data_IF_324140472908
#
_entry.id   IF_324140472908
#
_cell.length_a   1.000
_cell.length_b   1.000
_cell.length_c   1.000
_cell.angle_alpha   90.00
_cell.angle_beta   90.00
_cell.angle_gamma   90.00
#
_symmetry.space_group_name_H-M   'P 1'
#
loop_
_entity.id
_entity.type
_entity.pdbx_description
1 polymer ?
#
# COMPACT_ATOMS: atom_id res chain seq x y z
N UNK A 1 -54.70 -25.12 -19.23
CA UNK A 1 -54.88 -23.48 -19.61
C UNK A 1 -53.30 -23.83 -19.49
N UNK A 2 -52.76 -22.94 -20.86
CA UNK A 2 -51.64 -23.21 -20.89
C UNK A 2 -50.81 -21.33 -20.88
N UNK A 3 -49.77 -21.05 -19.93
CA UNK A 3 -49.26 -20.26 -19.97
C UNK A 3 -47.60 -20.45 -20.47
N UNK A 4 -47.21 -19.81 -21.83
CA UNK A 4 -46.16 -19.34 -22.31
C UNK A 4 -45.11 -18.31 -21.52
N UNK A 5 -44.01 -19.37 -20.92
CA UNK A 5 -42.78 -17.93 -20.59
C UNK A 5 -42.47 -17.61 -21.49
N UNK A 6 -42.11 -16.05 -22.54
CA UNK A 6 -41.34 -15.57 -23.74
C UNK A 6 -39.58 -15.77 -22.67
N UNK A 7 -39.05 -16.65 -23.64
CA UNK A 7 -37.52 -16.84 -23.46
C UNK A 7 -36.87 -15.35 -24.31
N UNK A 8 -36.47 -14.36 -23.94
CA UNK A 8 -35.56 -13.00 -24.18
C UNK A 8 -34.14 -13.41 -24.82
N UNK A 9 -33.79 -13.83 -25.80
CA UNK A 9 -31.80 -14.19 -25.99
C UNK A 9 -31.49 -12.88 -25.97
N UNK A 10 -30.51 -12.55 -25.20
CA UNK A 10 -29.83 -11.02 -25.54
C UNK A 10 -28.71 -11.66 -26.21
N UNK A 11 -28.53 -11.14 -27.65
CA UNK A 11 -27.79 -11.39 -28.77
C UNK A 11 -26.24 -10.19 -28.22
N UNK A 12 -24.97 -10.78 -27.51
CA UNK A 12 -23.90 -10.08 -27.41
C UNK A 12 -23.45 -10.34 -29.15
N UNK A 13 -23.12 -9.46 -29.61
CA UNK A 13 -22.51 -9.11 -30.80
C UNK A 13 -20.96 -9.18 -30.33
N UNK A 14 -20.05 -10.07 -30.66
CA UNK A 14 -19.02 -9.79 -30.64
C UNK A 14 -18.34 -9.35 -31.86
N UNK A 15 -17.63 -8.36 -32.11
CA UNK A 15 -16.94 -7.38 -33.29
C UNK A 15 -15.41 -8.00 -32.71
N UNK A 16 -15.09 -8.98 -34.08
CA UNK A 16 -13.88 -9.56 -34.04
C UNK A 16 -13.32 -8.84 -35.02
N UNK A 17 -11.65 -7.86 -34.07
CA UNK A 17 -11.09 -7.13 -35.48
C UNK A 17 -9.87 -8.57 -35.47
N UNK A 18 -10.15 -8.61 -36.89
CA UNK A 18 -9.01 -9.44 -37.50
C UNK A 18 -7.89 -8.43 -37.95
N UNK A 19 -6.80 -8.64 -37.70
CA UNK A 19 -5.68 -7.58 -37.60
C UNK A 19 -4.80 -9.34 -38.55
N UNK A 20 -4.50 -8.67 -40.21
CA UNK A 20 -4.03 -9.72 -40.93
C UNK A 20 -2.49 -9.67 -40.77
N UNK A 21 -2.17 -10.22 -40.41
CA UNK A 21 -0.50 -10.79 -40.34
C UNK A 21 -0.53 -10.97 -41.65
N UNK A 22 0.81 -10.02 -42.01
CA UNK A 22 1.45 -10.51 -43.37
C UNK A 22 2.66 -11.53 -43.25
N UNK A 23 2.41 -12.63 -43.24
CA UNK A 23 3.31 -13.67 -43.62
C UNK A 23 4.47 -13.93 -44.86
N UNK A 24 5.36 -12.94 -44.50
CA UNK A 24 6.56 -13.67 -45.26
C UNK A 24 6.92 -15.19 -44.95
N UNK A 25 6.69 -16.09 -45.99
CA UNK A 25 6.99 -17.49 -46.21
C UNK A 25 9.16 -17.59 -46.69
N UNK A 26 9.44 -17.56 -45.43
CA UNK A 26 10.89 -18.37 -45.30
C UNK A 26 10.86 -19.28 -45.01
N UNK A 27 11.22 -20.32 -45.90
CA UNK A 27 11.51 -21.73 -45.83
C UNK A 27 12.14 -22.29 -45.30
N UNK A 28 12.57 -22.70 -44.11
CA UNK A 28 13.98 -23.76 -43.50
C UNK A 28 13.41 -24.62 -42.40
N UNK A 29 13.66 -25.43 -41.94
CA UNK A 29 13.53 -26.48 -40.88
C UNK A 29 12.74 -26.26 -39.71
N UNK A 30 11.54 -27.04 -39.56
CA UNK A 30 10.57 -27.63 -38.49
C UNK A 30 12.16 -27.62 -37.74
N UNK A 31 12.12 -26.59 -36.93
CA UNK A 31 12.33 -27.10 -34.96
C UNK A 31 11.12 -26.76 -34.06
N UNK A 32 10.43 -27.18 -33.67
CA UNK A 32 9.40 -26.40 -32.70
C UNK A 32 10.06 -26.14 -31.40
N UNK A 33 11.04 -25.15 -31.74
CA UNK A 33 11.28 -24.05 -30.57
C UNK A 33 10.55 -23.00 -29.94
N UNK A 34 9.38 -23.21 -29.34
CA UNK A 34 8.86 -21.85 -29.10
C UNK A 34 9.69 -20.99 -28.57
N UNK A 35 9.70 -19.65 -29.10
CA UNK A 35 10.83 -18.41 -28.72
C UNK A 35 10.91 -18.20 -27.38
N UNK A 36 11.91 -18.22 -26.75
CA UNK A 36 12.27 -17.81 -25.66
C UNK A 36 11.90 -16.32 -25.46
N UNK A 37 11.14 -15.94 -24.17
CA UNK A 37 10.29 -14.84 -24.21
C UNK A 37 10.90 -14.33 -23.03
N UNK A 38 11.16 -12.60 -22.93
CA UNK A 38 11.45 -12.19 -21.27
C UNK A 38 10.01 -12.10 -20.78
N UNK A 39 10.00 -12.38 -19.61
CA UNK A 39 8.40 -12.28 -19.32
C UNK A 39 8.85 -11.45 -17.69
N UNK A 40 7.89 -11.38 -16.57
CA UNK A 40 7.47 -11.42 -15.46
C UNK A 40 8.98 -9.83 -15.03
N UNK A 41 8.81 -9.07 -15.96
CA UNK A 41 9.76 -7.66 -16.32
C UNK A 41 9.27 -7.00 -14.39
N UNK A 42 10.49 -6.58 -14.16
CA UNK A 42 10.53 -5.69 -12.71
C UNK A 42 11.82 -4.90 -13.10
N UNK A 43 11.70 -3.30 -12.03
CA UNK A 43 11.94 -2.40 -12.30
C UNK A 43 12.03 -2.42 -10.32
N UNK A 44 13.07 -2.52 -9.89
CA UNK A 44 13.63 -2.52 -8.76
C UNK A 44 13.39 -3.43 -7.88
N UNK A 45 13.49 -5.10 -8.75
CA UNK A 45 12.77 -6.32 -8.37
C UNK A 45 10.79 -5.78 -7.88
N UNK A 46 10.22 -4.93 -8.04
CA UNK A 46 8.71 -4.72 -7.94
C UNK A 46 7.97 -4.55 -9.34
N UNK A 47 6.92 -5.10 -9.50
CA UNK A 47 6.14 -5.06 -10.24
C UNK A 47 5.68 -3.78 -10.70
N UNK A 48 5.66 -3.38 -12.47
CA UNK A 48 4.81 -2.00 -12.10
C UNK A 48 5.52 -0.88 -10.78
N UNK A 49 6.07 -0.49 -10.40
CA UNK A 49 6.30 0.29 -9.19
C UNK A 49 5.95 1.58 -9.68
N UNK A 50 5.14 2.24 -8.31
CA UNK A 50 5.28 4.20 -8.74
C UNK A 50 5.89 4.38 -7.35
N UNK A 51 6.52 5.78 -7.50
CA UNK A 51 7.12 6.13 -6.93
C UNK A 51 8.38 6.20 -6.29
N UNK A 52 9.62 5.60 -7.41
CA UNK A 52 10.81 5.28 -7.17
C UNK A 52 11.36 6.62 -7.08
N UNK A 53 12.70 6.33 -5.97
CA UNK A 53 13.65 7.64 -5.68
C UNK A 53 14.56 7.21 -6.25
N UNK A 54 15.03 6.71 -7.12
CA UNK A 54 16.59 6.69 -8.11
C UNK A 54 16.29 7.05 -9.57
N UNK A 55 17.30 7.65 -10.27
CA UNK A 55 17.41 7.81 -11.33
C UNK A 55 17.85 7.32 -12.52
N UNK A 56 18.45 5.88 -11.24
CA UNK A 56 18.93 4.75 -12.73
C UNK A 56 18.33 3.83 -12.12
N UNK A 57 17.13 3.50 -11.99
CA UNK A 57 16.81 1.63 -11.87
C UNK A 57 16.76 0.70 -12.62
N UNK A 58 17.08 -0.52 -11.74
CA UNK A 58 17.97 -1.65 -12.16
C UNK A 58 16.33 -2.10 -12.67
N UNK A 59 16.33 -3.27 -13.93
CA UNK A 59 15.79 -3.72 -14.62
C UNK A 59 15.96 -5.26 -14.56
N UNK A 60 15.02 -6.29 -14.35
CA UNK A 60 14.99 -7.13 -14.37
C UNK A 60 14.07 -8.11 -14.70
N UNK A 61 14.09 -9.29 -15.45
CA UNK A 61 12.80 -10.32 -16.07
C UNK A 61 13.32 -12.11 -15.90
N UNK A 62 12.38 -12.35 -16.25
CA UNK A 62 12.76 -13.91 -16.57
C UNK A 62 12.39 -14.73 -17.85
N UNK A 63 12.91 -15.61 -17.92
CA UNK A 63 12.71 -16.73 -19.32
C UNK A 63 11.30 -17.62 -19.25
N UNK A 64 10.54 -17.13 -20.67
CA UNK A 64 9.77 -18.26 -20.63
C UNK A 64 10.29 -19.35 -21.74
N UNK A 65 9.70 -20.59 -21.83
CA UNK A 65 9.77 -21.45 -23.11
C UNK A 65 10.52 -22.36 -22.51
N UNK A 66 11.06 -23.28 -23.71
CA UNK A 66 11.02 -24.60 -23.29
C UNK A 66 12.47 -25.30 -23.49
N UNK A 67 13.43 -24.34 -23.81
CA UNK A 67 15.42 -24.10 -23.82
C UNK A 67 15.39 -24.17 -22.31
N UNK A 68 15.73 -25.54 -21.87
CA UNK A 68 16.50 -25.34 -20.76
C UNK A 68 17.97 -25.10 -21.00
N UNK A 69 18.35 -24.44 -19.75
CA UNK A 69 19.79 -23.61 -19.56
C UNK A 69 19.94 -22.44 -20.96
N UNK A 70 18.87 -21.93 -21.20
CA UNK A 70 18.96 -20.81 -22.20
C UNK A 70 19.82 -19.42 -21.67
N UNK A 71 20.49 -18.93 -22.28
CA UNK A 71 21.41 -17.68 -22.29
C UNK A 71 21.51 -17.17 -23.03
N UNK A 72 20.88 -15.90 -22.83
CA UNK A 72 20.74 -14.62 -23.69
C UNK A 72 22.52 -14.17 -24.23
N UNK A 73 23.26 -14.26 -25.14
CA UNK A 73 24.44 -13.47 -25.30
C UNK A 73 24.24 -11.82 -25.78
N UNK A 74 23.06 -11.33 -25.48
CA UNK A 74 22.70 -10.10 -25.51
C UNK A 74 21.85 -9.59 -25.60
N UNK A 75 21.38 -8.54 -24.79
CA UNK A 75 20.21 -7.62 -24.26
C UNK A 75 20.00 -6.07 -24.54
N UNK A 76 18.85 -5.92 -25.05
CA UNK A 76 18.43 -3.94 -25.10
C UNK A 76 17.57 -3.58 -24.51
N UNK A 77 17.61 -3.27 -23.63
CA UNK A 77 16.34 -2.50 -22.37
C UNK A 77 15.89 -1.41 -23.74
N UNK A 78 14.58 -1.04 -23.76
CA UNK A 78 14.19 0.20 -24.59
C UNK A 78 13.23 1.21 -23.39
N UNK A 79 13.37 2.21 -23.18
CA UNK A 79 12.68 2.96 -22.32
C UNK A 79 12.11 4.13 -22.72
N UNK A 80 10.95 4.67 -22.25
CA UNK A 80 10.36 6.06 -23.05
C UNK A 80 9.07 6.57 -22.06
N UNK A 81 8.78 7.82 -22.16
CA UNK A 81 7.57 8.47 -21.90
C UNK A 81 6.28 8.00 -22.53
N UNK A 82 6.38 6.91 -23.10
CA UNK A 82 4.92 6.87 -24.16
C UNK A 82 5.57 5.31 -24.90
N UNK A 83 4.39 4.05 -24.52
CA UNK A 83 4.55 2.56 -24.98
C UNK A 83 5.20 2.72 -26.40
N UNK A 84 4.63 3.87 -27.70
CA UNK A 84 4.70 4.07 -29.07
C UNK A 84 6.24 4.65 -29.11
N UNK A 85 6.90 5.51 -28.03
CA UNK A 85 8.21 5.95 -28.83
C UNK A 85 9.16 5.19 -27.40
N UNK A 86 9.78 4.19 -27.02
CA UNK A 86 10.68 3.62 -26.56
C UNK A 86 11.86 3.42 -27.68
N UNK A 87 13.02 4.22 -26.84
CA UNK A 87 14.58 4.12 -27.42
C UNK A 87 15.52 3.74 -26.73
N UNK A 88 16.73 3.02 -27.01
CA UNK A 88 17.67 2.51 -26.21
C UNK A 88 17.85 3.31 -24.69
N UNK A 89 17.82 2.22 -23.89
CA UNK A 89 18.52 2.61 -22.03
C UNK A 89 19.89 2.44 -22.37
N UNK A 90 20.33 3.80 -22.62
CA UNK A 90 21.53 3.87 -22.30
C UNK A 90 22.55 4.19 -20.67
N UNK A 91 23.16 3.66 -20.04
CA UNK A 91 23.99 3.93 -18.94
C UNK A 91 24.32 5.44 -18.94
N UNK A 92 23.76 5.80 -17.48
CA UNK A 92 23.93 7.68 -17.50
C UNK A 92 22.69 8.33 -17.80
N UNK A 93 21.61 7.71 -18.85
CA UNK A 93 20.50 8.50 -18.91
C UNK A 93 19.93 9.00 -17.87
N UNK A 94 19.68 10.52 -17.68
CA UNK A 94 18.87 11.15 -16.67
C UNK A 94 17.30 10.67 -16.78
N UNK A 95 17.07 10.10 -15.65
CA UNK A 95 15.59 10.23 -15.77
C UNK A 95 14.69 11.31 -15.06
N UNK A 96 13.93 11.31 -15.31
CA UNK A 96 13.03 12.97 -14.21
C UNK A 96 12.50 12.34 -13.54
N UNK A 97 12.30 13.68 -12.34
CA UNK A 97 11.67 12.86 -11.46
C UNK A 97 9.84 12.97 -11.64
N UNK A 98 9.14 12.58 -10.72
CA UNK A 98 7.25 12.30 -11.00
C UNK A 98 6.98 12.47 -12.34
N UNK A 99 7.55 11.15 -12.88
CA UNK A 99 7.25 10.60 -14.45
C UNK A 99 7.20 9.34 -14.43
N UNK A 100 6.31 9.03 -15.26
CA UNK A 100 5.81 7.38 -16.02
C UNK A 100 6.46 7.09 -16.79
N UNK A 101 7.54 5.81 -16.64
CA UNK A 101 8.37 5.52 -18.03
C UNK A 101 7.70 4.22 -18.19
N UNK A 102 7.87 3.66 -19.84
CA UNK A 102 6.94 2.53 -20.01
C UNK A 102 9.05 1.98 -20.96
N UNK A 103 8.36 0.58 -20.59
CA UNK A 103 9.57 0.19 -21.20
C UNK A 103 9.67 -1.44 -21.24
N UNK A 104 10.69 -2.00 -22.44
CA UNK A 104 10.31 -3.76 -23.00
C UNK A 104 12.17 -3.61 -22.71
N UNK A 105 12.52 -5.24 -23.00
CA UNK A 105 13.44 -6.16 -23.44
C UNK A 105 13.67 -6.72 -24.54
N UNK A 106 14.07 -6.90 -25.55
CA UNK A 106 14.64 -7.47 -26.54
C UNK A 106 16.12 -8.33 -26.27
N UNK A 107 15.99 -9.71 -26.55
CA UNK A 107 16.65 -10.48 -25.94
C UNK A 107 17.58 -11.56 -27.24
N UNK A 108 18.74 -11.73 -27.53
CA UNK A 108 19.40 -12.55 -28.51
C UNK A 108 20.30 -14.13 -27.82
N UNK A 109 20.07 -14.91 -28.79
CA UNK A 109 20.65 -16.17 -28.40
C UNK A 109 21.84 -16.21 -28.03
N UNK A 110 22.65 -17.39 -27.98
CA UNK A 110 24.42 -18.04 -28.10
C UNK A 110 24.28 -17.36 -29.46
N UNK A 111 23.78 -17.32 -30.05
CA UNK A 111 24.30 -17.43 -31.94
C UNK A 111 24.34 -15.96 -32.35
N UNK A 112 23.50 -15.22 -31.35
CA UNK A 112 23.12 -13.39 -32.21
C UNK A 112 22.41 -13.48 -32.63
N UNK A 113 21.50 -14.34 -32.83
CA UNK A 113 19.84 -13.93 -33.46
C UNK A 113 18.96 -13.50 -32.48
N UNK A 114 18.39 -12.26 -32.78
CA UNK A 114 17.12 -12.19 -31.68
C UNK A 114 16.17 -13.10 -31.70
N UNK A 115 15.59 -13.61 -30.02
CA UNK A 115 14.85 -14.15 -30.03
C UNK A 115 13.51 -13.54 -29.97
N UNK A 116 13.12 -12.77 -28.85
CA UNK A 116 12.13 -12.08 -28.97
C UNK A 116 11.76 -10.78 -27.95
N UNK A 117 11.33 -9.83 -28.07
CA UNK A 117 10.70 -8.37 -26.93
C UNK A 117 9.34 -8.98 -26.27
N UNK A 118 9.99 -8.54 -25.13
CA UNK A 118 9.17 -8.64 -24.03
C UNK A 118 7.46 -7.87 -24.53
N UNK A 119 6.67 -8.03 -23.76
CA UNK A 119 5.96 -6.66 -23.54
C UNK A 119 6.31 -5.56 -23.15
N UNK A 120 5.45 -5.00 -22.85
CA UNK A 120 5.93 -3.27 -22.35
C UNK A 120 5.71 -3.39 -20.74
N UNK A 121 6.42 -3.24 -20.07
CA UNK A 121 6.00 -2.47 -18.65
C UNK A 121 5.87 -1.61 -18.35
N UNK A 122 5.52 -0.83 -17.40
CA UNK A 122 5.66 0.84 -17.12
C UNK A 122 6.02 1.39 -15.00
N UNK A 123 6.76 1.82 -15.04
CA UNK A 123 7.39 2.52 -13.90
C UNK A 123 6.82 3.78 -13.28
N UNK A 124 7.29 4.43 -12.00
CA UNK A 124 7.16 5.96 -12.40
C UNK A 124 7.98 6.43 -11.11
N UNK A 125 8.60 7.16 -11.21
CA UNK A 125 9.64 7.62 -10.59
C UNK A 125 9.07 8.70 -9.58
N UNK A 126 9.54 9.15 -8.34
CA UNK A 126 9.41 9.89 -7.27
C UNK A 126 9.70 11.22 -7.59
N UNK A 127 10.41 11.47 -6.07
CA UNK A 127 11.41 12.83 -5.70
C UNK A 127 13.09 12.15 -5.82
N UNK A 128 13.99 12.51 -5.85
CA UNK A 128 15.16 11.74 -6.46
C UNK A 128 15.91 12.93 -5.08
N UNK A 129 15.31 14.04 -4.54
CA UNK A 129 16.45 14.75 -3.69
C UNK A 129 15.59 15.03 -2.42
N UNK A 130 16.09 15.10 -1.06
CA UNK A 130 15.39 15.79 -0.14
C UNK A 130 14.69 17.13 -0.02
N UNK A 131 15.34 18.10 -1.32
CA UNK A 131 14.84 18.94 -1.22
C UNK A 131 13.38 19.56 -2.06
N UNK A 132 13.19 17.98 -2.73
CA UNK A 132 11.69 17.79 -3.67
C UNK A 132 10.47 17.95 -2.67
N UNK A 133 10.53 17.67 -1.31
CA UNK A 133 9.56 18.05 -0.45
C UNK A 133 9.41 18.77 0.27
N UNK A 134 8.11 19.32 0.17
CA UNK A 134 7.21 20.51 0.33
C UNK A 134 6.94 20.54 1.46
N UNK A 135 6.01 19.14 1.91
CA UNK A 135 5.99 18.97 3.22
C UNK A 135 6.52 18.86 4.94
N UNK A 136 6.05 18.99 5.35
CA UNK A 136 6.78 19.18 6.42
C UNK A 136 6.24 17.69 7.31
N UNK A 137 7.08 17.34 8.72
CA UNK A 137 6.81 16.75 9.39
C UNK A 137 6.01 17.16 10.67
N UNK A 138 4.83 16.39 10.51
CA UNK A 138 3.76 16.87 12.07
C UNK A 138 3.90 16.16 13.02
N UNK A 139 3.23 16.22 13.89
CA UNK A 139 3.00 15.16 15.14
C UNK A 139 1.77 16.07 15.68
N UNK A 140 1.50 15.64 16.75
CA UNK A 140 0.23 16.25 17.92
C UNK A 140 1.01 16.56 18.82
N UNK A 141 0.46 17.43 19.86
CA UNK A 141 0.35 17.97 21.55
C UNK A 141 0.54 17.19 22.35
N UNK A 142 0.55 15.70 22.46
CA UNK A 142 0.81 14.57 23.27
C UNK A 142 2.10 14.31 23.11
N UNK A 143 2.70 13.70 24.71
CA UNK A 143 4.00 13.02 24.51
C UNK A 143 3.95 11.19 23.74
N UNK A 144 5.15 10.64 24.53
CA UNK A 144 5.20 9.27 23.47
C UNK A 144 4.57 8.21 24.55
N UNK A 145 4.20 8.62 25.69
CA UNK A 145 3.61 7.55 26.42
C UNK A 145 1.74 7.72 26.63
N UNK A 146 1.54 9.09 25.81
CA UNK A 146 0.02 8.73 25.66
C UNK A 146 -0.72 8.23 24.68
N UNK A 147 -1.28 6.88 25.41
CA UNK A 147 -1.92 6.14 24.51
C UNK A 147 -2.93 6.20 23.52
N UNK A 148 -3.59 7.25 23.12
CA UNK A 148 -4.54 7.42 22.64
C UNK A 148 -3.56 7.26 20.71
N UNK A 149 -4.60 6.87 19.68
CA UNK A 149 -3.89 7.24 18.18
C UNK A 149 -4.14 8.76 17.80
N UNK A 150 -2.97 9.39 17.30
CA UNK A 150 -3.06 10.29 17.06
C UNK A 150 -4.09 10.82 15.52
N UNK A 151 -4.70 11.42 15.33
CA UNK A 151 -5.66 11.47 14.01
C UNK A 151 -5.57 13.00 13.66
N UNK A 152 -4.99 13.02 12.32
CA UNK A 152 -4.44 14.38 11.26
C UNK A 152 -5.82 14.29 9.85
N UNK A 153 -5.86 15.36 9.84
CA UNK A 153 -6.54 15.59 8.56
C UNK A 153 -6.39 17.48 7.84
N UNK A 154 -6.93 17.55 6.72
CA UNK A 154 -6.77 18.70 5.90
C UNK A 154 -8.04 18.69 5.06
N UNK A 155 -8.87 19.72 5.00
CA UNK A 155 -9.34 19.70 4.16
C UNK A 155 -8.82 21.00 2.83
N UNK A 156 -9.04 20.92 1.72
CA UNK A 156 -8.70 21.68 0.47
C UNK A 156 -9.45 21.89 -0.59
N UNK A 157 -9.56 22.81 -1.39
CA UNK A 157 -10.50 22.43 -2.76
C UNK A 157 -9.28 22.05 -3.93
N UNK A 158 -10.31 21.32 -5.00
CA UNK A 158 -9.31 21.19 -5.98
C UNK A 158 -10.34 21.90 -7.47
N UNK A 159 -9.79 22.94 -8.11
CA UNK A 159 -10.41 23.93 -8.47
C UNK A 159 -10.49 23.52 -10.10
N UNK A 160 -9.54 22.42 -10.40
CA UNK A 160 -9.39 22.05 -12.29
C UNK A 160 -9.57 20.40 -12.20
N UNK A 161 -9.82 20.17 -13.45
CA UNK A 161 -10.15 18.84 -13.78
C UNK A 161 -8.96 17.90 -13.67
N UNK A 162 -8.54 17.38 -12.96
CA UNK A 162 -7.20 16.45 -12.53
C UNK A 162 -7.01 15.48 -13.57
N UNK A 163 -6.03 15.33 -14.06
CA UNK A 163 -5.17 14.49 -15.13
C UNK A 163 -4.85 13.39 -14.41
N UNK A 164 -3.93 13.32 -12.85
CA UNK A 164 -2.96 12.21 -12.58
C UNK A 164 -3.14 12.99 -11.03
N UNK A 165 -3.29 12.07 -10.35
CA UNK A 165 -2.67 12.32 -8.55
C UNK A 165 -2.06 11.32 -8.17
N UNK A 166 -0.92 11.57 -7.09
CA UNK A 166 0.00 10.52 -6.08
C UNK A 166 0.06 11.62 -4.90
N UNK A 167 -0.03 10.74 -4.10
CA UNK A 167 0.08 10.71 -2.74
C UNK A 167 1.54 10.20 -2.37
N UNK A 168 2.24 10.83 -2.05
CA UNK A 168 3.50 10.48 -1.24
C UNK A 168 3.64 10.41 0.52
N UNK A 169 3.47 9.25 1.53
CA UNK A 169 3.23 9.31 2.74
C UNK A 169 4.68 8.80 3.16
N UNK A 170 4.82 8.80 4.61
CA UNK A 170 5.78 8.48 5.58
C UNK A 170 5.01 8.48 6.94
N UNK A 171 5.19 7.74 7.60
CA UNK A 171 5.19 7.72 8.66
C UNK A 171 5.98 6.96 10.02
N UNK A 172 6.26 7.96 11.05
CA UNK A 172 7.43 7.26 12.09
C UNK A 172 6.23 6.66 12.99
N UNK A 173 5.77 4.72 12.61
CA UNK A 173 4.83 4.35 13.02
C UNK A 173 4.19 3.94 11.92
N UNK A 174 2.89 3.73 11.87
CA UNK A 174 2.28 3.30 10.75
C UNK A 174 1.08 3.90 10.65
N UNK A 175 0.39 3.96 9.08
CA UNK A 175 -0.85 5.20 8.89
C UNK A 175 -1.76 4.15 8.47
N UNK A 176 -2.89 4.50 8.37
CA UNK A 176 -4.12 4.51 7.33
C UNK A 176 -4.09 5.98 7.07
N UNK A 177 -4.00 5.84 5.58
CA UNK A 177 -4.62 7.29 5.13
C UNK A 177 -5.64 7.17 4.18
N UNK A 178 -6.68 8.04 4.42
CA UNK A 178 -8.07 8.49 3.82
C UNK A 178 -7.79 9.77 2.62
N UNK A 179 -8.67 9.87 1.51
CA UNK A 179 -9.05 10.68 1.30
C UNK A 179 -11.04 10.69 0.52
N UNK A 180 -11.36 11.81 1.09
CA UNK A 180 -12.69 12.30 0.99
C UNK A 180 -13.84 11.21 1.57
N UNK A 181 -13.08 10.18 2.95
CA UNK A 181 -13.45 9.22 3.68
C UNK A 181 -13.20 7.92 2.91
N UNK A 182 -12.49 7.38 1.70
CA UNK A 182 -11.81 5.90 1.23
C UNK A 182 -10.79 6.06 1.85
N UNK A 183 -10.25 4.83 2.19
CA UNK A 183 -9.02 4.28 2.23
C UNK A 183 -7.87 4.41 1.12
N UNK A 184 -7.27 4.62 1.34
CA UNK A 184 -6.10 4.78 0.21
C UNK A 184 -5.03 3.44 -0.18
N UNK A 185 -5.01 3.25 -0.72
CA UNK A 185 -4.35 2.19 -1.26
C UNK A 185 -4.97 0.62 -0.61
N UNK A 186 -4.07 -0.46 -0.79
CA UNK A 186 -5.08 -1.75 -0.47
C UNK A 186 -3.58 -2.90 0.47
N UNK A 187 -2.50 -1.78 0.51
CA UNK A 187 -1.00 -2.29 1.87
C UNK A 187 -2.08 -2.32 3.73
N UNK A 188 -1.56 -3.05 4.52
CA UNK A 188 -1.24 -2.78 5.77
C UNK A 188 -0.04 -2.64 6.45
N UNK A 189 -0.23 -1.87 7.47
CA UNK A 189 0.92 -2.00 8.36
C UNK A 189 2.61 -1.27 7.18
N UNK A 190 1.91 -0.14 6.82
CA UNK A 190 2.73 0.91 6.24
C UNK A 190 3.12 1.93 7.15
N UNK A 191 4.75 2.10 6.95
CA UNK A 191 5.39 1.99 5.78
C UNK A 191 6.13 0.69 6.63
N UNK A 192 6.75 -0.03 6.02
CA UNK A 192 7.47 -1.37 6.68
C UNK A 192 8.78 -0.51 7.64
N UNK A 193 8.84 -1.63 8.81
CA UNK A 193 10.26 -1.68 9.72
C UNK A 193 11.32 -1.00 8.78
N UNK A 194 11.96 -0.18 9.56
CA UNK A 194 13.46 0.13 9.78
C UNK A 194 14.03 0.18 10.84
N UNK A 195 15.42 1.05 11.06
CA UNK A 195 16.07 1.60 12.24
C UNK A 195 15.41 2.67 12.49
N UNK A 196 14.62 3.01 13.12
CA UNK A 196 13.64 4.58 12.79
C UNK A 196 14.85 5.68 13.03
N UNK A 197 15.80 5.74 13.80
CA UNK A 197 17.24 6.66 13.84
C UNK A 197 17.73 6.97 12.45
N UNK A 198 17.66 6.20 11.47
CA UNK A 198 18.92 6.01 10.45
C UNK A 198 17.97 5.92 9.46
N UNK A 199 16.57 5.30 8.87
CA UNK A 199 16.25 5.72 8.26
C UNK A 199 14.45 5.41 7.96
N UNK A 200 13.38 6.38 7.34
CA UNK A 200 12.07 6.17 7.14
C UNK A 200 12.10 5.64 5.94
N UNK A 201 10.81 4.74 5.61
CA UNK A 201 10.32 4.52 4.34
C UNK A 201 9.02 5.72 3.83
N UNK A 202 9.07 5.74 2.72
CA UNK A 202 7.86 6.45 2.27
C UNK A 202 6.99 5.39 1.39
N UNK A 203 5.88 5.81 1.48
CA UNK A 203 5.04 4.71 -0.23
C UNK A 203 4.50 6.04 -1.11
N UNK A 204 4.19 5.01 -1.84
CA UNK A 204 3.48 6.14 -2.73
C UNK A 204 2.10 5.40 -3.47
N UNK A 205 1.09 6.00 -3.33
CA UNK A 205 -0.34 6.39 -3.98
C UNK A 205 -0.86 6.80 -5.10
N UNK A 206 -1.40 6.16 -6.15
CA UNK A 206 -2.20 6.37 -7.03
C UNK A 206 -3.73 6.63 -6.56
N UNK A 207 -4.27 8.09 -6.61
CA UNK A 207 -5.32 9.03 -5.77
C UNK A 207 -5.88 9.33 -6.72
N UNK A 208 -5.61 9.40 -7.80
CA UNK A 208 -6.54 10.26 -9.12
C UNK A 208 -8.01 10.05 -8.72
N UNK A 209 -8.53 8.83 -8.81
CA UNK A 209 -9.88 8.35 -8.94
C UNK A 209 -10.38 8.69 -7.42
N UNK A 210 -10.48 9.38 -6.74
CA UNK A 210 -10.30 9.36 -5.14
C UNK A 210 -10.90 11.08 -4.84
N UNK A 211 -10.08 11.70 -5.98
CA UNK A 211 -10.24 12.91 -5.32
C UNK A 211 -11.32 13.61 -6.78
N UNK A 212 -12.20 14.85 -6.50
CA UNK A 212 -13.22 15.21 -7.09
C UNK A 212 -12.92 16.76 -7.25
N UNK A 213 -13.53 17.27 -8.28
CA UNK A 213 -13.99 19.04 -8.49
C UNK A 213 -14.60 19.57 -7.32
N UNK A 214 -13.95 20.63 -6.20
CA UNK A 214 -14.60 21.36 -5.60
C UNK A 214 -13.72 20.50 -4.24
N UNK A 215 -14.23 20.75 -3.14
CA UNK A 215 -13.82 20.51 -1.92
C UNK A 215 -13.67 19.19 -1.35
N UNK A 216 -12.41 18.54 -1.01
CA UNK A 216 -11.98 17.74 -1.09
C UNK A 216 -10.98 17.51 0.89
N UNK A 217 -11.18 16.26 1.77
CA UNK A 217 -10.19 16.13 2.56
C UNK A 217 -9.18 14.80 2.83
N UNK A 218 -7.76 14.66 2.91
CA UNK A 218 -7.50 14.05 3.33
C UNK A 218 -7.11 13.82 4.65
N UNK A 219 -7.52 12.47 5.41
CA UNK A 219 -7.10 12.33 6.54
C UNK A 219 -6.39 11.08 7.11
N UNK A 220 -5.69 10.76 7.89
CA UNK A 220 -4.50 9.76 8.86
C UNK A 220 -4.81 9.74 9.92
N UNK A 221 -5.25 8.19 10.17
CA UNK A 221 -4.54 7.64 11.63
C UNK A 221 -3.34 7.01 12.14
N UNK A 222 -2.35 7.33 12.50
CA UNK A 222 -1.16 6.93 13.07
C UNK A 222 -1.19 5.72 14.32
N UNK A 223 -0.75 4.73 13.36
CA UNK A 223 -0.55 3.52 14.79
C UNK A 223 1.00 3.64 15.32
N UNK A 224 1.30 3.36 16.48
CA UNK A 224 2.50 3.48 17.25
C UNK A 224 3.77 2.62 16.55
N UNK A 225 3.07 1.36 16.00
CA UNK A 225 3.79 0.48 15.05
C UNK A 225 5.08 -0.48 16.07
N UNK A 226 6.64 -0.16 15.36
CA UNK A 226 8.09 -0.17 16.25
C UNK A 226 8.45 1.24 16.61
N UNK A 227 7.54 1.84 16.18
CA UNK A 227 8.40 3.17 16.54
C UNK A 227 8.12 3.47 17.95
N UNK A 228 6.53 3.45 18.61
CA UNK A 228 6.92 3.82 19.87
C UNK A 228 5.91 2.83 20.47
N UNK A 229 6.98 1.92 21.15
CA UNK A 229 6.56 0.51 21.47
C UNK A 229 6.09 0.72 22.88
N UNK A 230 4.73 0.82 23.50
CA UNK A 230 4.57 1.15 24.91
C UNK A 230 4.49 -0.04 26.13
N UNK A 231 4.69 -0.83 25.34
CA UNK A 231 4.43 -2.16 26.48
C UNK A 231 5.70 -2.49 26.27
N UNK A 232 5.86 -3.62 27.31
CA UNK A 232 7.34 -4.55 27.85
C UNK A 232 7.32 -5.78 26.56
N UNK A 233 7.85 -5.48 25.16
CA UNK A 233 7.95 -6.47 24.36
C UNK A 233 9.45 -7.15 24.55
N UNK A 234 9.51 -8.20 23.87
CA UNK A 234 10.18 -9.09 23.21
C UNK A 234 11.12 -8.30 22.63
N UNK A 235 12.81 -8.04 22.65
CA UNK A 235 13.99 -6.88 22.21
C UNK A 235 13.82 -5.80 22.64
N UNK A 236 12.82 -5.08 24.06
CA UNK A 236 12.75 -4.45 24.31
C UNK A 236 12.72 -2.97 23.84
N UNK A 237 12.04 -2.91 22.66
CA UNK A 237 11.89 -1.88 21.89
C UNK A 237 10.74 -0.72 22.76
N UNK A 238 10.65 -0.82 23.96
CA UNK A 238 9.94 0.16 24.25
C UNK A 238 10.99 0.83 25.58
N UNK A 239 12.33 0.65 25.29
CA UNK A 239 13.39 0.92 25.61
C UNK A 239 14.31 1.86 24.26
N UNK A 240 13.95 1.35 22.99
CA UNK A 240 14.58 2.13 21.75
C UNK A 240 15.16 3.21 21.65
N UNK A 241 16.12 4.18 21.50
CA UNK A 241 16.72 5.42 21.30
C UNK A 241 15.62 6.35 20.70
N UNK A 242 14.93 5.12 19.36
CA UNK A 242 14.01 6.36 18.45
C UNK A 242 13.02 6.35 18.86
N UNK A 243 12.33 5.83 20.04
CA UNK A 243 11.26 5.96 20.46
C UNK A 243 10.64 7.31 20.94
N UNK A 244 9.61 7.56 20.26
CA UNK A 244 8.65 9.14 20.12
C UNK A 244 7.23 8.92 20.17
N UNK A 245 6.52 9.85 19.94
CA UNK A 245 5.10 10.31 19.70
C UNK A 245 5.29 10.31 17.85
N UNK A 246 4.26 9.00 17.22
CA UNK A 246 4.23 9.16 15.75
C UNK A 246 4.07 10.34 15.12
N UNK A 247 5.02 10.04 13.93
CA UNK A 247 4.89 11.76 13.29
C UNK A 247 4.64 11.31 11.70
N UNK A 248 3.63 12.15 10.97
CA UNK A 248 3.37 11.90 9.86
C UNK A 248 3.96 13.17 8.31
N UNK A 249 4.68 12.34 7.40
CA UNK A 249 4.90 13.38 6.71
C UNK A 249 3.67 13.04 5.26
N UNK A 250 3.30 13.86 4.43
CA UNK A 250 2.00 13.72 3.66
C UNK A 250 2.71 14.83 2.79
N UNK A 251 2.49 14.19 1.48
CA UNK A 251 2.35 14.94 0.29
C UNK A 251 1.36 14.75 -1.04
N UNK A 252 0.29 15.12 -1.18
CA UNK A 252 -0.24 15.27 -2.23
C UNK A 252 -0.22 15.90 -3.65
N UNK A 253 0.11 15.39 -4.53
CA UNK A 253 0.82 15.88 -5.85
C UNK A 253 -0.25 15.94 -7.20
N UNK A 254 -1.12 17.08 -7.29
CA UNK A 254 -2.18 16.68 -8.45
C UNK A 254 -1.86 17.83 -9.72
N UNK A 255 -1.62 16.81 -10.46
CA UNK A 255 -1.25 17.63 -11.86
C UNK A 255 -2.77 17.36 -12.84
N UNK A 256 -3.08 18.71 -13.14
CA UNK A 256 -4.60 19.17 -13.99
C UNK A 256 -4.05 19.01 -15.38
N UNK A 257 -5.51 19.03 -16.19
CA UNK A 257 -5.36 18.84 -17.67
C UNK A 257 -4.43 19.47 -18.42
N UNK A 258 -4.68 20.79 -17.76
CA UNK A 258 -4.26 21.90 -18.59
C UNK A 258 -2.31 22.18 -18.35
N UNK A 259 -1.98 20.79 -17.78
CA UNK A 259 -0.28 20.48 -17.18
C UNK A 259 0.09 21.19 -15.74
N UNK A 260 -0.54 22.07 -15.59
CA UNK A 260 -0.12 22.81 -14.01
C UNK A 260 -0.25 21.77 -13.02
N UNK A 261 0.60 21.95 -11.83
CA UNK A 261 0.20 20.96 -10.65
C UNK A 261 0.61 21.70 -9.39
N UNK A 262 -0.11 21.49 -8.68
CA UNK A 262 -0.27 21.83 -6.98
C UNK A 262 -0.30 20.48 -6.22
N UNK A 263 0.41 21.07 -5.04
CA UNK A 263 0.99 20.04 -4.09
C UNK A 263 0.07 20.52 -2.71
N UNK A 264 -0.41 19.82 -1.94
CA UNK A 264 -0.85 19.55 -0.92
C UNK A 264 0.22 19.14 0.21
N UNK A 265 1.07 20.01 0.86
CA UNK A 265 1.93 19.01 2.30
C UNK A 265 1.19 19.47 3.23
N UNK A 266 1.66 18.49 4.73
CA UNK A 266 1.52 18.39 5.65
C UNK A 266 1.79 19.37 6.03
N UNK A 267 1.68 20.34 7.29
CA UNK A 267 2.25 21.34 7.61
C UNK A 267 1.05 21.83 9.00
N UNK A 268 1.47 22.81 9.55
CA UNK A 268 0.36 23.88 10.83
C UNK A 268 -0.57 23.70 10.48
N UNK A 269 -1.31 24.00 8.96
CA UNK A 269 -2.63 23.89 9.27
C UNK A 269 -3.16 22.81 9.10
N UNK A 270 -2.89 21.51 8.96
CA UNK A 270 -3.62 20.24 9.32
C UNK A 270 -3.86 20.54 11.12
N UNK A 271 -5.04 19.54 10.94
CA UNK A 271 -5.81 19.26 12.26
C UNK A 271 -5.80 18.17 12.75
N UNK A 272 -5.61 18.17 13.96
CA UNK A 272 -5.45 16.49 15.05
C UNK A 272 -5.75 16.60 16.02
N UNK A 273 -6.49 15.22 16.51
CA UNK A 273 -7.26 14.97 17.38
C UNK A 273 -6.77 13.74 17.91
N UNK A 274 -7.48 12.88 18.73
CA UNK A 274 -7.77 11.59 18.44
C UNK A 274 -8.98 11.23 19.10
N UNK A 275 -9.13 9.49 18.91
CA UNK A 275 -10.73 8.89 18.48
C UNK A 275 -10.71 7.95 19.09
N UNK A 276 -11.54 6.71 18.48
CA UNK A 276 -11.95 5.39 18.70
C UNK A 276 -10.79 4.81 19.06
N UNK A 277 -9.51 4.65 18.72
CA UNK A 277 -8.07 3.88 19.34
C UNK A 277 -7.51 4.54 20.31
N UNK A 278 -8.29 4.40 21.47
CA UNK A 278 -8.06 4.27 22.68
C UNK A 278 -6.64 3.95 23.16
N UNK A 279 -5.78 3.15 22.53
CA UNK A 279 -4.53 2.38 22.61
C UNK A 279 -4.58 1.44 21.45
N UNK A 280 -3.08 1.44 20.71
CA UNK A 280 -2.87 0.66 19.62
C UNK A 280 -1.38 0.41 20.08
N UNK A 281 -0.82 -0.94 19.82
CA UNK A 281 0.39 -1.76 19.74
C UNK A 281 0.67 -2.57 18.97
N UNK A 282 1.77 -2.89 17.81
CA UNK A 282 1.83 -3.74 17.17
C UNK A 282 1.82 -5.10 17.77
N UNK A 283 2.23 -5.31 19.16
CA UNK A 283 2.66 -6.45 20.14
C UNK A 283 1.79 -6.99 20.93
N UNK A 284 0.89 -6.07 21.36
CA UNK A 284 0.37 -6.08 22.53
C UNK A 284 -1.35 -6.06 21.79
N UNK A 285 -1.48 -5.44 21.00
CA UNK A 285 -2.89 -5.13 20.27
C UNK A 285 -3.52 -3.93 20.41
N UNK A 286 -4.79 -3.77 20.23
CA UNK A 286 -5.41 -2.19 19.57
C UNK A 286 -6.96 -2.32 21.08
N UNK A 287 -7.10 -1.17 21.26
CA UNK A 287 -8.11 -0.93 22.33
C UNK A 287 -9.15 -0.02 21.51
N UNK A 288 -10.19 -0.15 20.98
CA UNK A 288 -10.94 0.33 20.30
C UNK A 288 -12.49 0.57 20.67
N UNK A 289 -12.83 2.24 20.61
CA UNK A 289 -13.73 2.18 21.67
C UNK A 289 -14.79 3.10 20.50
N UNK A 290 -15.95 2.61 19.84
CA UNK A 290 -16.94 3.35 17.97
C UNK A 290 -17.62 4.36 19.19
N UNK A 291 -17.68 4.28 20.53
CA UNK A 291 -18.43 5.49 21.07
C UNK A 291 -17.84 6.91 20.66
N UNK A 292 -16.12 6.75 20.49
CA UNK A 292 -15.48 7.82 20.33
C UNK A 292 -14.89 8.36 19.15
N UNK A 293 -15.54 7.26 17.77
CA UNK A 293 -15.93 7.92 16.55
C UNK A 293 -16.40 8.46 16.36
N UNK A 294 -16.16 10.38 15.64
CA UNK A 294 -16.66 10.93 14.99
C UNK A 294 -16.86 10.76 13.67
N UNK A 295 -18.32 10.82 13.85
CA UNK A 295 -18.52 10.30 12.34
C UNK A 295 -18.25 11.34 11.13
N UNK A 296 -17.82 11.39 10.07
CA UNK A 296 -17.55 12.10 8.85
C UNK A 296 -16.22 12.92 8.92
N UNK A 297 -15.09 12.52 10.24
CA UNK A 297 -14.24 13.41 10.10
C UNK A 297 -12.53 13.24 9.11
N UNK A 298 -12.85 12.05 8.38
CA UNK A 298 -12.61 11.75 7.26
C UNK A 298 -13.19 12.74 6.13
N UNK A 299 -14.37 13.28 6.02
CA UNK A 299 -14.44 14.00 4.59
C UNK A 299 -14.68 15.80 4.81
N UNK A 300 -14.69 15.75 3.58
CA UNK A 300 -14.38 17.67 3.51
C UNK A 300 -15.20 18.62 4.25
N UNK A 301 -16.05 18.48 4.39
CA UNK A 301 -17.22 18.81 5.37
C UNK A 301 -17.66 18.69 6.74
N UNK A 302 -16.58 17.55 7.25
CA UNK A 302 -16.63 18.12 8.96
C UNK A 302 -15.99 19.03 9.71
N UNK A 303 -17.00 19.55 10.69
CA UNK A 303 -16.38 20.55 11.51
C UNK A 303 -15.39 20.20 12.42
N UNK A 304 -14.08 20.71 12.24
CA UNK A 304 -13.09 20.19 12.75
C UNK A 304 -12.29 21.78 13.44
N UNK A 305 -13.43 22.35 13.93
CA UNK A 305 -12.65 23.95 14.84
C UNK A 305 -12.86 23.69 16.08
N UNK A 306 -12.92 22.46 16.66
CA UNK A 306 -12.38 21.63 18.01
C UNK A 306 -11.37 21.11 17.83
N UNK A 307 -10.81 20.94 17.00
CA UNK A 307 -9.55 20.09 16.40
C UNK A 307 -8.39 20.83 16.78
N UNK A 308 -6.85 20.47 17.10
CA UNK A 308 -6.07 21.10 17.54
C UNK A 308 -4.85 21.76 16.65
N UNK A 309 -4.38 23.05 16.57
CA UNK A 309 -3.72 22.61 14.82
C UNK A 309 -2.28 21.76 14.92
N UNK A 310 -2.07 21.03 13.90
CA UNK A 310 -0.42 20.20 14.00
C UNK A 310 0.27 20.73 14.57
N UNK A 311 1.25 19.98 14.95
CA UNK A 311 2.39 20.65 15.15
C UNK A 311 3.40 20.19 14.65
N UNK A 312 4.59 21.50 13.73
CA UNK A 312 5.70 20.94 13.48
C UNK A 312 6.46 19.92 13.92
N UNK A 313 7.02 18.66 13.49
CA UNK A 313 8.61 17.90 14.11
C UNK A 313 9.35 17.87 13.68
N UNK A 314 10.92 17.63 14.20
CA UNK A 314 11.72 17.46 13.82
C UNK A 314 11.33 15.87 12.63
N UNK A 315 12.53 15.81 11.39
CA UNK A 315 12.51 14.53 10.88
C UNK A 315 13.08 13.48 11.93
N UNK A 316 12.86 12.20 11.94
CA UNK A 316 12.90 11.09 13.01
C UNK A 316 14.22 10.34 12.45
N UNK A 317 14.48 10.77 11.17
CA UNK A 317 15.47 10.15 10.50
C UNK A 317 16.31 11.20 9.54
N UNK A 318 17.76 10.50 9.51
CA UNK A 318 18.18 11.49 8.11
C UNK A 318 18.20 10.90 6.81
N UNK A 319 17.50 9.80 6.95
CA UNK A 319 17.04 9.44 5.47
C UNK A 319 15.75 9.43 4.95
N UNK A 320 15.18 9.70 4.09
CA UNK A 320 13.78 9.40 3.92
C UNK A 320 13.81 8.59 2.22
N UNK A 321 13.25 7.40 1.98
CA UNK A 321 13.91 6.60 0.83
C UNK A 321 11.93 6.32 0.92
N UNK A 322 12.21 5.55 -0.78
CA UNK A 322 11.12 4.94 -1.34
C UNK A 322 10.98 3.48 -0.57
N UNK A 323 9.89 2.99 -0.28
CA UNK A 323 9.74 1.48 -0.30
C UNK A 323 9.45 0.98 -0.83
N UNK A 324 10.99 -0.32 -1.15
CA UNK A 324 11.55 -0.86 -2.12
C UNK A 324 11.03 -2.21 -2.00
N UNK A 325 10.36 -2.58 -1.60
CA UNK A 325 9.95 -4.01 -0.35
C UNK A 325 8.38 -3.71 -0.91
N UNK A 326 7.53 -5.23 -1.50
CA UNK A 326 6.25 -5.03 -1.74
C UNK A 326 5.42 -5.21 -0.37
N UNK A 327 4.37 -4.33 -0.46
CA UNK A 327 3.73 -4.05 0.84
C UNK A 327 2.91 -5.38 1.08
N UNK A 328 2.36 -5.18 2.48
CA UNK A 328 1.25 -6.29 3.38
C UNK A 328 0.14 -6.35 2.76
N UNK A 329 -0.37 -7.35 1.83
CA UNK A 329 -1.48 -6.84 1.62
C UNK A 329 -2.40 -8.36 2.18
N UNK A 330 -4.12 -8.23 1.60
CA UNK A 330 -4.88 -9.76 1.91
C UNK A 330 -4.67 -10.27 1.30
N UNK A 331 -4.27 -11.77 1.04
CA UNK A 331 -3.99 -12.22 -0.06
C UNK A 331 -5.21 -13.27 -0.25
N UNK A 332 -5.68 -13.46 0.68
CA UNK A 332 -6.51 -14.43 0.88
C UNK A 332 -7.24 -14.38 2.08
N UNK A 333 -8.80 -14.79 2.01
CA UNK A 333 -9.69 -14.55 3.42
C UNK A 333 -10.22 -16.17 3.81
N UNK A 334 -9.66 -16.10 4.72
CA UNK A 334 -10.35 -17.96 5.87
C UNK A 334 -11.15 -17.71 6.71
N UNK A 335 -12.09 -18.18 6.77
CA UNK A 335 -13.27 -18.75 7.46
C UNK A 335 -13.00 -19.70 8.78
N UNK A 336 -13.16 -19.64 9.53
CA UNK A 336 -13.15 -20.67 10.72
C UNK A 336 -14.06 -22.25 10.01
N UNK A 337 -12.98 -23.10 10.11
CA UNK A 337 -13.92 -24.27 10.16
C UNK A 337 -14.73 -25.07 11.20
N UNK A 338 -14.44 -24.48 12.67
CA UNK A 338 -14.83 -24.69 13.69
C UNK A 338 -15.49 -23.89 14.74
N UNK A 339 -15.91 -23.58 15.05
CA UNK A 339 -16.64 -23.16 16.63
C UNK A 339 -17.07 -23.83 17.80
N UNK A 340 -16.52 -23.62 18.74
CA UNK A 340 -16.58 -24.14 20.18
C UNK A 340 -16.98 -23.15 21.41
N UNK A 341 -18.32 -23.30 21.82
CA UNK A 341 -18.94 -22.42 22.41
C UNK A 341 -18.72 -22.97 24.25
N UNK A 342 -17.85 -22.70 25.01
CA UNK A 342 -17.56 -22.74 26.40
C UNK A 342 -18.56 -22.01 27.23
N UNK A 343 -18.79 -20.80 27.20
CA UNK A 343 -20.70 -20.00 27.33
C UNK A 343 -20.68 -19.24 26.96
N UNK A 344 -22.01 -18.40 26.81
CA UNK A 344 -22.06 -17.56 26.76
C UNK A 344 -21.59 -16.41 26.10
N UNK A 345 -20.64 -15.93 26.92
CA UNK A 345 -19.15 -15.12 26.74
C UNK A 345 -18.15 -15.67 26.44
N UNK A 346 -17.83 -17.11 26.23
CA UNK A 346 -16.63 -17.77 25.63
C UNK A 346 -16.99 -18.42 24.42
N UNK A 347 -16.33 -18.14 23.25
CA UNK A 347 -16.14 -19.23 22.15
C UNK A 347 -14.71 -19.32 21.45
N UNK A 348 -14.50 -20.38 20.68
CA UNK A 348 -12.96 -20.80 20.24
C UNK A 348 -13.82 -21.52 18.57
N UNK A 349 -12.78 -20.12 18.21
CA UNK A 349 -12.91 -20.31 16.70
C UNK A 349 -11.52 -20.87 16.41
N UNK A 350 -11.81 -21.92 15.60
CA UNK A 350 -10.11 -23.11 14.45
C UNK A 350 -10.12 -22.20 13.37
N UNK A 351 -9.06 -22.16 12.67
CA UNK A 351 -8.90 -21.89 11.44
C UNK A 351 -8.16 -23.51 10.55
N UNK A 352 -7.66 -23.45 9.19
CA UNK A 352 -7.38 -24.76 8.98
C UNK A 352 -6.10 -25.03 8.90
N UNK A 353 -5.65 -24.00 9.05
CA UNK A 353 -3.84 -23.37 8.78
C UNK A 353 -3.53 -22.14 10.34
N UNK A 354 -2.13 -22.48 10.41
CA UNK A 354 -1.27 -21.42 10.97
C UNK A 354 -0.88 -20.08 9.71
N UNK A 355 -0.99 -19.36 10.27
CA UNK A 355 -1.36 -18.08 9.20
C UNK A 355 -1.24 -16.55 10.12
N UNK A 356 -0.39 -15.26 9.60
CA UNK A 356 -0.20 -14.10 9.90
C UNK A 356 -1.40 -13.83 9.04
N UNK A 357 -2.17 -12.94 9.24
CA UNK A 357 -3.05 -11.88 8.87
C UNK A 357 -3.59 -10.54 10.10
N UNK A 358 -4.95 -10.31 9.75
CA UNK A 358 -5.98 -9.34 10.62
C UNK A 358 -7.25 -10.31 10.46
N UNK A 359 -8.03 -10.01 11.81
CA UNK A 359 -9.33 -10.71 12.29
C UNK A 359 -10.19 -9.71 11.30
N UNK A 360 -10.86 -10.19 11.02
CA UNK A 360 -12.16 -9.53 10.32
C UNK A 360 -13.66 -9.87 11.68
N UNK A 361 -14.41 -9.10 12.91
CA UNK A 361 -15.19 -9.37 13.38
C UNK A 361 -16.29 -8.74 13.00
N UNK A 362 -17.45 -9.54 12.76
CA UNK A 362 -18.80 -8.81 12.17
C UNK A 362 -19.61 -9.15 13.49
N UNK A 363 -20.06 -8.57 14.17
CA UNK A 363 -20.98 -8.38 15.76
C UNK A 363 -21.93 -7.45 15.51
N UNK A 364 -23.44 -7.84 16.63
CA UNK A 364 -24.16 -6.82 17.09
C UNK A 364 -24.28 -6.97 18.12
N UNK A 365 -24.35 -5.69 19.11
CA UNK A 365 -24.72 -5.41 20.66
C UNK A 365 -24.95 -4.38 20.92
N UNK A 366 -25.56 -4.27 21.98
CA UNK A 366 -25.55 -2.34 22.41
C UNK A 366 -24.98 -2.04 22.56
N UNK A 367 -24.42 -0.65 22.65
CA UNK A 367 -23.57 0.28 23.09
C UNK A 367 -22.95 -0.24 24.59
N UNK A 368 -21.54 0.14 24.57
CA UNK A 368 -20.87 -0.17 25.39
C UNK A 368 -20.36 -1.69 25.98
N UNK A 369 -20.91 -2.57 24.96
CA UNK A 369 -20.86 -3.88 24.76
C UNK A 369 -19.10 -3.92 24.77
N UNK A 370 -18.75 -5.01 25.70
CA UNK A 370 -17.05 -5.15 25.39
C UNK A 370 -16.66 -6.73 24.87
N UNK A 371 -16.06 -6.56 23.43
CA UNK A 371 -15.54 -7.92 22.90
C UNK A 371 -14.02 -7.80 23.31
N UNK A 372 -13.50 -8.82 23.63
CA UNK A 372 -12.05 -9.43 23.45
C UNK A 372 -11.84 -10.28 22.67
N UNK A 373 -10.57 -10.60 22.05
CA UNK A 373 -10.46 -11.27 20.89
C UNK A 373 -8.97 -11.56 21.63
N UNK A 374 -8.30 -13.27 21.43
CA UNK A 374 -7.74 -12.86 21.84
C UNK A 374 -7.03 -14.67 20.32
N UNK A 375 -6.02 -14.39 20.26
CA UNK A 375 -5.03 -14.83 19.47
C UNK A 375 -4.21 -16.31 19.55
N UNK A 376 -4.00 -17.12 19.11
CA UNK A 376 -2.76 -18.06 19.54
C UNK A 376 -3.05 -19.47 18.60
N UNK A 377 -2.10 -20.51 18.67
CA UNK A 377 -1.58 -21.85 17.78
C UNK A 377 -1.57 -22.76 18.29
N UNK A 378 -2.03 -23.06 19.42
CA UNK A 378 -2.66 -23.87 20.21
C UNK A 378 -3.62 -24.24 21.30
N UNK A 379 -4.04 -25.40 21.41
CA UNK A 379 -5.62 -25.12 22.40
C UNK A 379 -4.71 -26.10 23.62
N UNK A 380 -5.26 -25.97 24.86
CA UNK A 380 -5.51 -26.88 25.54
C UNK A 380 -6.07 -28.12 25.84
N UNK A 381 -5.80 -29.13 26.77
CA UNK A 381 -6.66 -30.37 26.89
C UNK A 381 -8.19 -30.07 26.50
N UNK A 382 -8.49 -29.05 27.26
CA UNK A 382 -10.57 -28.84 27.34
C UNK A 382 -10.79 -27.93 25.83
N UNK A 383 -9.84 -27.62 25.06
CA UNK A 383 -9.88 -27.18 23.85
C UNK A 383 -10.02 -25.36 24.13
N UNK A 384 -9.64 -24.88 25.25
CA UNK A 384 -9.84 -23.49 25.28
C UNK A 384 -7.91 -23.01 24.86
N UNK A 385 -8.33 -21.74 24.62
CA UNK A 385 -7.02 -20.98 23.57
C UNK A 385 -5.63 -21.10 24.33
N UNK A 386 -4.62 -21.91 24.48
CA UNK A 386 -3.16 -22.06 25.04
C UNK A 386 -2.31 -20.47 24.74
N UNK A 387 -2.13 -19.86 26.02
CA UNK A 387 -1.18 -18.73 25.53
C UNK A 387 -0.23 -18.44 26.27
N UNK A 388 0.21 -19.50 27.21
CA UNK A 388 1.44 -19.47 28.50
C UNK A 388 2.91 -19.46 27.52
N UNK A 389 2.66 -20.04 26.01
CA UNK A 389 4.05 -20.29 24.96
C UNK A 389 4.06 -18.96 24.01
N UNK A 390 2.88 -17.99 24.28
CA UNK A 390 2.95 -16.54 23.63
C UNK A 390 2.82 -15.55 25.00
N UNK A 391 3.23 -14.41 24.74
CA UNK A 391 3.07 -13.21 25.55
C UNK A 391 2.06 -12.97 26.31
N UNK A 392 1.77 -12.85 27.46
CA UNK A 392 0.25 -12.48 28.05
C UNK A 392 -0.22 -11.21 28.03
N UNK A 393 0.56 -10.06 26.83
CA UNK A 393 -0.21 -9.23 26.31
C UNK A 393 -0.66 -9.09 24.94
N UNK A 394 -0.58 -10.10 24.37
CA UNK A 394 -1.87 -10.65 23.04
C UNK A 394 -2.91 -10.23 23.32
N UNK A 395 -4.04 -8.95 23.11
CA UNK A 395 -5.29 -8.78 23.82
C UNK A 395 -5.41 -7.64 22.67
N UNK A 396 -6.16 -7.51 21.88
CA UNK A 396 -7.38 -6.72 21.03
C UNK A 396 -8.38 -6.85 22.20
N UNK A 397 -8.93 -5.64 22.37
CA UNK A 397 -10.16 -4.74 23.09
C UNK A 397 -11.37 -4.13 22.23
N UNK A 398 -12.16 -4.36 21.71
CA UNK A 398 -13.26 -3.97 21.23
C UNK A 398 -14.34 -3.38 22.25
N UNK A 399 -14.67 -2.09 22.25
CA UNK A 399 -16.01 -1.56 22.64
C UNK A 399 -17.21 -1.17 21.75
N UNK A 400 -18.08 -1.75 21.61
CA UNK A 400 -19.14 -1.31 20.81
C UNK A 400 -19.99 0.12 21.34
#
# INVERSE_FOLDING_TARGET
>A
MNNKINDATMRIKQSIYIYAFAALLLGGCKSNNELTIPTNLRTEYLTEPIGLDTSSPRFTWEYSGNEEGFKASRYEVRIGTSPGDLRPYAEGMALKPHTRYYWNVTVWDGEGRPCATSETASFETAKFDPSDWSASWITDHKDKEFEPAPLFRKSFPVGKEVKDARVYVASAGYHELFINGERVGTNYLDPGYTHFDKRILYVTHDVTSLLKQGDNAVAAVLGNGWYNEQSVAVWNFHEARWRDRPRLLCELRITYTDGTTEVIGSDETWKTSTGAYTYNNIYSGDKFDARLEEAGWKTAHFDDSKWEAALPAPAPAPLLVAQQMPGIRITEEVRPVSMKRFSDQLYVYSFPKNMSGLCRLKVKGDAGTRITLKHGELLKKDGRLEQGNINVYYLSLIHI
#
